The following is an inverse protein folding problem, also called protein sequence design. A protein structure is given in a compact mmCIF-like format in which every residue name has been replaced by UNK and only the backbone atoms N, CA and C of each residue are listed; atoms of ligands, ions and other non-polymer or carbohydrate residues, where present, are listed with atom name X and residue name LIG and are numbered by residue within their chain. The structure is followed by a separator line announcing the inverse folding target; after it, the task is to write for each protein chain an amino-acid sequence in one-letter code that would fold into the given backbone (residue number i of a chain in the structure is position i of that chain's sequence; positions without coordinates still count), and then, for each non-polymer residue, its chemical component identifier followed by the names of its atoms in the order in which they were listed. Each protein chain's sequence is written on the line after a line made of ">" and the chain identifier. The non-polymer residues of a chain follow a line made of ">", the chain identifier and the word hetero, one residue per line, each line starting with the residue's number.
data_IF_525422374348
#
_entry.id   IF_525422374348
#
_cell.length_a   1.000
_cell.length_b   1.000
_cell.length_c   1.000
_cell.angle_alpha   90.00
_cell.angle_beta   90.00
_cell.angle_gamma   90.00
#
_symmetry.space_group_name_H-M   'P 1'
#
loop_
_entity.id
_entity.type
_entity.pdbx_description
1 polymer ?
#
# COMPACT_ATOMS: atom_id res chain seq x y z
N UNK A 1 16.25 -0.94 0.82
CA UNK A 1 16.33 -1.32 -0.77
C UNK A 1 16.29 -0.44 -1.12
N UNK A 2 16.39 0.40 -2.73
CA UNK A 2 16.19 1.37 -3.19
C UNK A 2 15.35 0.98 -4.83
N UNK A 3 14.91 2.08 -5.19
CA UNK A 3 13.96 2.28 -6.11
C UNK A 3 13.56 3.70 -6.65
N UNK A 4 13.27 3.73 -7.77
CA UNK A 4 12.03 5.15 -8.67
C UNK A 4 10.67 5.15 -7.94
N UNK A 5 10.65 6.41 -7.29
CA UNK A 5 9.77 6.83 -6.74
C UNK A 5 8.82 7.82 -7.75
N UNK A 6 7.22 6.85 -7.92
CA UNK A 6 6.74 8.11 -8.72
C UNK A 6 5.43 8.57 -7.82
N UNK A 7 5.11 9.50 -6.92
CA UNK A 7 4.54 10.68 -6.48
C UNK A 7 3.46 11.04 -7.05
N UNK A 8 2.13 10.24 -6.84
CA UNK A 8 1.21 10.11 -7.10
C UNK A 8 0.20 11.57 -6.69
N UNK A 9 -0.50 12.35 -7.14
CA UNK A 9 -1.80 12.71 -6.61
C UNK A 9 -3.15 12.61 -6.80
N UNK A 10 -3.67 12.32 -5.09
CA UNK A 10 -5.08 12.15 -4.95
C UNK A 10 -5.39 10.22 -5.42
N UNK A 11 -4.30 9.61 -5.99
CA UNK A 11 -4.47 8.41 -6.75
C UNK A 11 -3.66 7.09 -5.39
N UNK A 12 -4.53 6.25 -5.04
CA UNK A 12 -3.94 5.53 -3.84
C UNK A 12 -3.48 3.72 -4.96
N UNK A 13 -2.34 3.52 -5.08
CA UNK A 13 -3.30 2.06 -5.46
C UNK A 13 -3.08 0.94 -4.36
N UNK A 14 -3.32 0.03 -4.55
CA UNK A 14 -3.60 -1.45 -3.87
C UNK A 14 -2.89 -2.33 -4.27
N UNK A 15 -2.38 -3.27 -3.14
CA UNK A 15 -1.52 -4.36 -4.00
C UNK A 15 -2.84 -5.68 -5.17
N UNK A 16 -2.25 -6.04 -6.04
CA UNK A 16 -2.78 -6.95 -6.62
C UNK A 16 -4.12 -6.37 -7.78
N UNK A 17 -4.21 -5.00 -7.38
CA UNK A 17 -4.93 -4.53 -8.34
C UNK A 17 -4.72 -3.44 -9.44
N UNK A 18 -4.60 -3.63 -10.49
CA UNK A 18 -4.38 -3.18 -11.83
C UNK A 18 -5.08 -1.81 -12.08
N UNK A 19 -3.95 -1.04 -11.86
CA UNK A 19 -4.49 0.63 -12.03
C UNK A 19 -3.53 1.38 -13.06
N UNK A 20 -4.43 2.27 -13.75
CA UNK A 20 -4.31 3.05 -15.08
C UNK A 20 -3.95 4.88 -14.30
N UNK A 21 -2.84 5.05 -14.65
CA UNK A 21 -2.17 6.25 -13.97
C UNK A 21 -1.44 7.56 -15.23
N UNK A 22 -2.46 8.31 -14.67
CA UNK A 22 -1.76 9.81 -15.70
C UNK A 22 -0.70 10.36 -15.31
N UNK A 23 0.22 10.26 -15.91
CA UNK A 23 1.50 11.14 -15.71
C UNK A 23 2.25 12.67 -16.85
N UNK A 24 2.32 13.82 -15.69
CA UNK A 24 2.41 15.17 -16.72
C UNK A 24 3.11 15.41 -16.19
N UNK A 25 4.22 15.77 -15.07
CA UNK A 25 5.31 16.52 -14.01
C UNK A 25 6.16 15.75 -15.14
N UNK A 26 7.36 16.84 -15.63
CA UNK A 26 8.57 16.51 -15.81
C UNK A 26 9.41 15.61 -15.28
N UNK A 27 9.29 15.60 -13.87
CA UNK A 27 10.26 14.61 -13.06
C UNK A 27 9.96 13.21 -13.00
N UNK A 28 8.27 13.02 -12.49
CA UNK A 28 7.49 11.93 -13.01
C UNK A 28 7.73 11.02 -14.46
N UNK A 29 7.88 11.77 -15.44
CA UNK A 29 7.45 11.49 -16.70
C UNK A 29 9.32 10.64 -16.48
N UNK A 30 10.60 11.36 -16.61
CA UNK A 30 11.73 11.32 -16.32
C UNK A 30 12.01 9.75 -15.50
N UNK A 31 11.52 10.53 -14.45
CA UNK A 31 11.26 8.60 -13.57
C UNK A 31 10.55 7.39 -13.92
N UNK A 32 9.52 7.74 -14.65
CA UNK A 32 9.21 6.80 -15.42
C UNK A 32 10.25 5.47 -16.34
N UNK A 33 10.40 6.73 -17.45
CA UNK A 33 11.41 6.29 -18.47
C UNK A 33 12.87 5.65 -17.79
N UNK A 34 12.98 6.29 -16.58
CA UNK A 34 14.73 5.54 -16.09
C UNK A 34 13.88 3.88 -15.81
N UNK A 35 12.87 4.11 -15.26
CA UNK A 35 12.07 2.93 -14.70
C UNK A 35 11.68 1.60 -15.55
N UNK A 36 11.98 2.06 -16.68
CA UNK A 36 11.37 1.14 -17.44
C UNK A 36 12.66 0.50 -18.45
N UNK A 37 13.73 1.02 -18.19
CA UNK A 37 15.02 0.36 -18.37
C UNK A 37 15.71 -0.08 -17.28
N UNK A 38 15.54 0.18 -15.98
CA UNK A 38 15.85 -0.17 -15.21
C UNK A 38 15.13 -1.19 -13.78
N UNK A 39 15.56 -1.49 -12.70
CA UNK A 39 14.74 -2.25 -11.92
C UNK A 39 13.69 -2.85 -12.44
N UNK A 40 13.85 -3.63 -13.31
CA UNK A 40 12.86 -4.67 -14.13
C UNK A 40 11.69 -4.15 -14.18
N UNK A 41 11.50 -2.89 -14.33
CA UNK A 41 10.21 -2.07 -15.01
C UNK A 41 9.35 -2.24 -13.16
N UNK A 42 10.23 -1.67 -12.63
CA UNK A 42 9.57 -1.83 -11.43
C UNK A 42 9.48 -0.22 -10.82
N UNK A 43 8.62 0.10 -9.90
CA UNK A 43 8.73 1.48 -9.56
C UNK A 43 7.85 1.74 -8.52
N UNK A 44 7.84 2.61 -7.38
CA UNK A 44 7.28 2.93 -5.75
C UNK A 44 6.44 4.07 -6.34
N UNK A 45 4.96 3.70 -6.20
CA UNK A 45 3.91 4.77 -6.03
C UNK A 45 3.65 4.89 -4.58
N UNK A 46 3.54 6.73 -4.36
CA UNK A 46 3.14 7.03 -3.57
C UNK A 46 2.60 8.21 -3.11
N UNK A 47 1.14 8.49 -3.05
CA UNK A 47 0.45 9.33 -3.07
C UNK A 47 1.07 10.78 -2.18
N UNK A 48 1.13 11.90 -2.53
CA UNK A 48 1.38 13.32 -2.12
C UNK A 48 0.36 13.59 -0.78
N UNK A 49 0.82 14.18 0.63
CA UNK A 49 -0.33 14.53 1.43
C UNK A 49 -1.47 15.60 1.19
N UNK A 50 -0.71 16.32 0.46
CA UNK A 50 -1.37 17.84 -0.42
C UNK A 50 -1.63 17.87 -1.53
N UNK A 51 -2.61 17.40 -2.03
CA UNK A 51 -2.49 17.55 -3.96
C UNK A 51 -2.38 18.67 -4.88
N UNK A 52 -2.38 20.00 -3.67
CA UNK A 52 -2.16 21.36 -4.80
C UNK A 52 -0.56 21.23 -4.57
N UNK A 53 0.19 21.09 -3.87
CA UNK A 53 1.69 20.66 -4.14
C UNK A 53 2.15 20.39 -5.69
N UNK A 54 2.75 21.32 -6.53
CA UNK A 54 3.18 21.03 -7.47
C UNK A 54 4.95 20.29 -7.60
N UNK A 55 5.28 20.45 -6.64
CA UNK A 55 6.58 19.89 -6.44
C UNK A 55 6.89 19.20 -5.05
N UNK A 56 6.61 18.05 -4.67
CA UNK A 56 7.82 17.63 -3.38
C UNK A 56 9.20 17.58 -3.27
N UNK A 57 9.33 18.42 -2.27
CA UNK A 57 10.61 18.58 -2.10
C UNK A 57 11.23 17.43 -0.72
N UNK A 58 10.23 17.18 0.18
CA UNK A 58 10.95 16.51 1.55
C UNK A 58 9.81 15.17 1.22
N UNK A 59 10.30 14.35 2.50
CA UNK A 59 9.87 12.89 2.78
C UNK A 59 8.20 13.31 3.64
N UNK A 60 8.57 14.45 4.32
CA UNK A 60 6.88 15.22 4.93
C UNK A 60 6.13 15.30 4.28
N UNK A 61 5.93 15.23 2.75
CA UNK A 61 5.13 16.10 2.22
C UNK A 61 4.04 14.84 1.30
N UNK A 62 4.88 13.25 1.63
CA UNK A 62 4.19 12.13 0.93
C UNK A 62 3.85 11.75 2.43
N UNK A 63 3.06 10.69 1.86
CA UNK A 63 2.44 9.36 2.53
C UNK A 63 3.87 8.19 2.94
N UNK A 64 4.14 7.80 4.21
CA UNK A 64 4.85 6.72 4.68
C UNK A 64 5.05 5.26 4.18
N UNK A 65 3.48 5.02 3.59
CA UNK A 65 2.99 3.83 3.18
C UNK A 65 2.97 3.92 1.61
N UNK A 66 3.54 2.94 1.10
CA UNK A 66 3.16 3.11 -0.62
C UNK A 66 3.38 1.94 -1.25
N UNK A 67 3.33 1.24 -2.34
CA UNK A 67 2.70 0.07 -2.84
C UNK A 67 4.32 0.12 -3.99
N UNK A 68 5.31 -1.40 -4.28
CA UNK A 68 6.23 -1.19 -5.35
C UNK A 68 5.01 -2.19 -6.24
N UNK A 69 5.21 -1.63 -7.48
CA UNK A 69 4.60 -1.81 -8.78
C UNK A 69 5.32 -2.22 -9.63
N UNK A 70 5.14 -3.03 -10.17
CA UNK A 70 5.54 -3.48 -12.11
C UNK A 70 4.54 -2.80 -13.14
N UNK A 71 5.45 -2.07 -14.11
CA UNK A 71 5.14 -1.30 -14.96
C UNK A 71 5.19 -2.69 -16.11
N UNK A 72 3.52 -2.63 -16.74
CA UNK A 72 3.05 -3.26 -17.77
C UNK A 72 3.11 -2.86 -18.92
N UNK A 73 1.98 -1.46 -18.97
CA UNK A 73 2.54 -0.83 -20.53
C UNK A 73 2.65 0.90 -20.18
N UNK A 74 3.38 1.26 -20.95
CA UNK A 74 3.29 3.03 -20.79
C UNK A 74 2.89 3.10 -22.73
N UNK A 75 1.84 4.23 -22.41
CA UNK A 75 1.51 4.58 -23.50
C UNK A 75 1.96 6.30 -23.86
N UNK A 76 2.27 6.82 -24.62
CA UNK A 76 3.12 7.91 -24.88
C UNK A 76 2.06 9.06 -25.92
N UNK A 77 1.48 10.21 -24.86
CA UNK A 77 0.62 11.11 -25.35
C UNK A 77 1.67 11.89 -25.49
N UNK A 78 0.56 13.76 -25.96
CA UNK A 78 1.77 14.67 -26.43
C UNK A 78 2.50 14.93 -25.41
N UNK A 79 2.52 15.18 -24.10
CA UNK A 79 2.57 16.50 -23.08
C UNK A 79 2.47 14.99 -21.69
N UNK A 80 2.04 13.97 -21.80
CA UNK A 80 1.43 13.01 -21.18
C UNK A 80 2.12 11.61 -21.26
N UNK A 81 2.29 10.95 -20.06
CA UNK A 81 2.37 9.46 -20.12
C UNK A 81 1.07 8.50 -19.01
N UNK A 82 0.54 7.37 -20.16
CA UNK A 82 -0.38 6.91 -19.57
C UNK A 82 0.07 5.73 -19.17
N UNK A 83 0.29 5.47 -17.69
CA UNK A 83 1.01 4.03 -17.29
C UNK A 83 0.02 3.10 -16.52
N UNK A 84 -0.36 2.25 -17.20
CA UNK A 84 -0.78 0.79 -16.56
C UNK A 84 0.19 0.29 -15.44
N UNK A 85 -0.29 -0.11 -14.41
CA UNK A 85 0.64 -0.57 -13.32
C UNK A 85 0.23 -1.97 -12.65
N UNK A 86 0.65 -3.00 -12.01
CA UNK A 86 0.08 -3.60 -11.46
C UNK A 86 0.97 -3.84 -10.29
N UNK A 87 0.43 -2.86 -9.14
CA UNK A 87 0.95 -3.63 -7.41
C UNK A 87 1.05 -4.19 -7.41
N UNK A 88 1.95 -4.67 -6.45
CA UNK A 88 2.70 -6.18 -5.75
C UNK A 88 2.93 -6.14 -4.46
N UNK A 89 3.32 -5.48 -3.93
CA UNK A 89 3.71 -5.23 -2.41
C UNK A 89 3.26 -3.94 -1.54
N UNK A 90 2.99 -3.57 -0.42
CA UNK A 90 2.93 -2.83 0.43
C UNK A 90 4.44 -2.47 0.85
N UNK A 91 5.00 -0.81 1.04
CA UNK A 91 6.08 -0.75 0.90
C UNK A 91 6.14 0.07 2.59
N UNK A 92 7.28 0.61 3.03
CA UNK A 92 7.76 1.38 3.86
C UNK A 92 8.44 2.59 3.49
N UNK A 93 8.09 3.63 3.26
CA UNK A 93 9.15 4.80 2.76
C UNK A 93 9.88 5.51 3.76
N UNK A 94 11.09 5.16 3.29
CA UNK A 94 12.23 5.73 4.53
C UNK A 94 13.02 6.47 4.46
N UNK A 95 13.57 6.80 3.21
CA UNK A 95 14.28 8.51 2.50
C UNK A 95 13.48 8.33 0.94
N UNK A 96 13.61 9.72 1.16
CA UNK A 96 12.83 10.48 -0.16
C UNK A 96 14.77 11.26 -0.83
N UNK A 97 14.93 10.85 -1.99
CA UNK A 97 15.83 11.36 -2.42
C UNK A 97 15.59 12.02 -4.39
N UNK A 98 16.09 13.21 -4.46
CA UNK A 98 15.42 14.13 -5.69
C UNK A 98 16.47 14.23 -5.99
N UNK A 99 17.06 13.94 -7.80
CA UNK A 99 17.93 14.02 -8.14
C UNK A 99 17.92 15.10 -9.34
N UNK A 100 17.84 16.16 -8.94
CA UNK A 100 17.66 17.65 -9.67
C UNK A 100 18.24 17.68 -11.00
N UNK A 101 19.62 17.42 -11.34
CA UNK A 101 20.38 17.29 -12.71
C UNK A 101 19.63 16.53 -13.10
N UNK A 102 19.41 15.34 -12.72
CA UNK A 102 18.46 14.00 -14.05
C UNK A 102 17.01 14.26 -13.74
N UNK A 103 16.21 15.15 -12.83
CA UNK A 103 15.45 14.98 -12.58
C UNK A 103 14.20 13.92 -12.30
N UNK A 104 15.40 12.78 -11.28
CA UNK A 104 14.87 11.74 -10.87
C UNK A 104 14.37 11.61 -9.31
N UNK A 105 13.39 10.90 -9.18
CA UNK A 105 12.95 10.76 -8.00
C UNK A 105 13.06 9.27 -7.56
N UNK A 106 13.72 9.19 -6.37
CA UNK A 106 14.28 7.45 -5.30
C UNK A 106 13.96 7.65 -4.66
N UNK A 107 13.31 6.38 -4.05
CA UNK A 107 13.02 6.22 -2.49
C UNK A 107 13.53 5.35 -1.79
N UNK A 108 14.49 5.15 -0.80
CA UNK A 108 15.39 3.70 0.15
C UNK A 108 13.36 3.22 0.49
N UNK A 109 13.60 2.22 0.85
CA UNK A 109 12.21 1.47 1.04
C UNK A 109 12.04 0.16 1.55
N UNK A 110 11.05 -0.23 2.60
CA UNK A 110 11.06 -1.63 2.98
C UNK A 110 9.82 -2.41 2.64
N UNK A 111 9.74 -3.33 2.07
CA UNK A 111 8.42 -4.58 1.98
C UNK A 111 7.76 -4.78 2.89
N UNK A 112 6.17 -4.81 3.15
CA UNK A 112 5.85 -4.92 4.36
C UNK A 112 5.35 -6.30 3.93
N UNK A 113 5.70 -7.30 5.06
CA UNK A 113 4.87 -8.24 5.11
C UNK A 113 3.57 -8.54 5.41
N UNK A 114 2.28 -8.50 4.63
CA UNK A 114 1.30 -8.71 5.12
C UNK A 114 0.68 -9.89 5.27
N UNK A 115 1.47 -11.14 4.87
CA UNK A 115 1.02 -12.56 5.37
C UNK A 115 1.28 -12.60 6.86
N UNK A 116 2.41 -12.17 7.19
CA UNK A 116 2.62 -12.31 8.80
C UNK A 116 1.74 -11.49 9.76
N UNK A 117 1.16 -10.23 9.20
CA UNK A 117 0.26 -9.66 10.01
C UNK A 117 -0.82 -10.37 9.81
N UNK A 118 -1.46 -10.89 8.93
CA UNK A 118 -2.73 -11.71 8.78
C UNK A 118 -2.39 -13.36 9.94
N UNK A 119 -1.47 -13.89 9.29
CA UNK A 119 -1.12 -14.70 10.51
C UNK A 119 -1.71 -14.28 12.13
N UNK A 120 -0.75 -13.46 12.56
CA UNK A 120 -0.65 -13.54 13.91
C UNK A 120 -1.98 -12.82 14.19
N UNK A 121 -3.20 -12.11 13.21
CA UNK A 121 -4.11 -11.81 13.30
C UNK A 121 -5.41 -13.46 13.38
N UNK A 122 -4.95 -13.67 12.52
CA UNK A 122 -5.92 -15.19 12.66
C UNK A 122 -5.69 -16.17 14.12
N UNK A 123 -4.35 -16.29 14.34
CA UNK A 123 -3.93 -17.21 15.34
C UNK A 123 -4.64 -16.75 16.54
N UNK A 124 -4.77 -14.83 16.83
CA UNK A 124 -4.85 -14.41 17.96
C UNK A 124 -6.87 -14.86 17.92
N UNK A 125 -7.58 -14.79 16.39
CA UNK A 125 -8.73 -14.95 16.29
C UNK A 125 -8.86 -16.97 16.91
N UNK A 126 -8.35 -17.22 16.48
CA UNK A 126 -8.27 -19.03 16.77
C UNK A 126 -8.02 -18.58 18.12
N UNK A 127 -7.59 -18.63 18.54
CA UNK A 127 -7.38 -18.68 20.05
C UNK A 127 -8.72 -18.00 20.95
N UNK A 128 -9.00 -16.95 20.82
CA UNK A 128 -10.26 -16.59 21.10
C UNK A 128 -11.54 -17.87 21.15
N UNK A 129 -11.92 -18.12 19.77
CA UNK A 129 -12.33 -18.99 19.30
C UNK A 129 -11.85 -19.88 20.02
N UNK A 130 -11.12 -20.70 20.67
CA UNK A 130 -10.94 -21.60 21.34
C UNK A 130 -11.26 -21.61 23.06
N UNK A 131 -11.35 -20.62 23.47
CA UNK A 131 -11.77 -19.77 24.84
C UNK A 131 -12.94 -19.65 24.76
N UNK A 132 -13.19 -19.42 23.60
CA UNK A 132 -15.10 -19.17 24.24
C UNK A 132 -15.42 -21.00 23.57
N UNK A 133 -15.11 -21.71 22.90
CA UNK A 133 -15.54 -22.89 23.11
C UNK A 133 -15.46 -23.53 24.31
N UNK A 134 -14.41 -23.28 24.91
CA UNK A 134 -14.49 -24.45 26.30
C UNK A 134 -15.07 -23.61 27.51
N UNK A 135 -15.30 -22.05 27.57
CA UNK A 135 -16.00 -20.95 28.16
C UNK A 135 -17.35 -22.15 27.74
N UNK A 136 -18.17 -22.25 26.47
CA UNK A 136 -19.14 -22.90 26.54
C UNK A 136 -19.64 -24.10 26.99
N UNK A 137 -18.41 -25.04 26.75
CA UNK A 137 -18.43 -26.43 27.14
C UNK A 137 -18.35 -26.66 29.09
N UNK A 138 -17.56 -25.52 29.53
CA UNK A 138 -17.91 -25.54 31.02
C UNK A 138 -19.25 -24.69 31.61
N UNK A 139 -20.34 -24.58 31.32
CA UNK A 139 -21.01 -23.32 31.60
C UNK A 139 -22.39 -23.43 31.23
N UNK A 140 -23.26 -24.39 32.08
CA UNK A 140 -24.62 -24.89 31.43
C UNK A 140 -25.86 -23.55 31.71
N UNK A 141 -24.99 -22.25 31.83
CA UNK A 141 -25.53 -20.97 32.09
C UNK A 141 -25.90 -20.84 30.41
N UNK A 142 -24.68 -20.86 29.35
CA UNK A 142 -24.75 -20.60 27.76
C UNK A 142 -26.25 -21.35 26.97
N UNK A 143 -26.68 -22.64 27.86
CA UNK A 143 -27.76 -23.10 27.23
C UNK A 143 -29.00 -22.64 26.97
N UNK A 144 -29.32 -21.00 28.04
CA UNK A 144 -30.44 -20.28 28.05
C UNK A 144 -29.93 -19.13 26.74
N UNK A 145 -28.98 -18.87 26.59
CA UNK A 145 -28.63 -18.03 25.30
C UNK A 145 -28.79 -18.24 24.03
N UNK A 146 -28.73 -19.58 23.70
CA UNK A 146 -28.64 -19.92 22.09
C UNK A 146 -30.11 -19.29 20.90
N UNK A 147 -30.01 -18.59 21.57
CA UNK A 147 -31.19 -16.98 20.75
C UNK A 147 -30.35 -16.00 20.09
N UNK A 148 -29.23 -14.98 20.88
CA UNK A 148 -28.92 -14.16 20.27
C UNK A 148 -27.44 -13.95 20.44
N UNK A 149 -26.72 -15.03 19.43
CA UNK A 149 -25.58 -15.32 18.80
C UNK A 149 -25.30 -14.37 17.59
N UNK A 150 -25.85 -12.90 17.88
CA UNK A 150 -25.79 -11.75 17.15
C UNK A 150 -24.18 -11.32 16.39
N UNK A 151 -23.70 -11.30 15.49
CA UNK A 151 -22.63 -10.87 14.96
C UNK A 151 -21.60 -10.32 15.45
N UNK A 152 -22.53 -9.08 16.91
CA UNK A 152 -21.79 -8.05 17.50
C UNK A 152 -20.88 -8.41 18.51
N UNK A 153 -20.63 -9.73 18.80
CA UNK A 153 -19.60 -9.92 19.71
C UNK A 153 -18.28 -9.82 19.04
N UNK A 154 -18.25 -10.14 17.99
CA UNK A 154 -16.83 -10.66 17.31
C UNK A 154 -16.39 -8.68 16.69
N UNK A 155 -17.44 -7.75 16.72
CA UNK A 155 -16.84 -6.51 16.22
C UNK A 155 -16.14 -5.73 17.44
N UNK A 156 -16.98 -5.84 18.74
CA UNK A 156 -16.01 -5.29 20.39
C UNK A 156 -14.92 -5.24 20.17
N UNK A 157 -14.60 -6.41 20.20
CA UNK A 157 -12.64 -6.55 20.06
C UNK A 157 -12.26 -5.89 18.66
N UNK A 158 -12.39 -5.11 17.89
CA UNK A 158 -11.61 -4.74 16.90
C UNK A 158 -11.44 -3.14 16.71
N UNK A 159 -11.92 -2.64 18.42
CA UNK A 159 -11.75 -1.16 18.07
C UNK A 159 -10.35 -0.53 19.53
N UNK A 160 -10.04 -1.82 20.16
CA UNK A 160 -9.06 -1.69 20.64
C UNK A 160 -7.48 -1.81 20.52
#
# INVERSE_FOLDING_TARGET
>A
MKNYLLITRGVVAFPNVSKKIIVGREYSIKTVNAAMVDFNKTILLVPQIDPKLDHVKSIDEIYTIGVLAKIISVVKGNDELTLNVLPQSRVLINALKIDDEKKLIFADYIVLNDQKIMEEKLKKWTDCLDIMWRVKINNDLVKRTNQNFTSDFCIIEINE
#
